data_IF_682611066437
#
_entry.id   IF_682611066437
#
_cell.length_a   1.000
_cell.length_b   1.000
_cell.length_c   1.000
_cell.angle_alpha   90.00
_cell.angle_beta   90.00
_cell.angle_gamma   90.00
#
_symmetry.space_group_name_H-M   'P 1'
#
loop_
_entity.id
_entity.type
_entity.pdbx_description
1 polymer ?
#
# COMPACT_ATOMS: atom_id res chain seq x y z
N UNK A 1 29.25 -15.57 12.41
CA UNK A 1 28.18 -15.07 13.46
C UNK A 1 28.03 -14.04 13.61
N UNK A 2 29.20 -12.76 13.33
CA UNK A 2 29.37 -11.43 13.23
C UNK A 2 28.20 -10.65 12.22
N UNK A 3 28.06 -11.34 10.99
CA UNK A 3 27.61 -10.86 9.56
C UNK A 3 26.02 -11.14 10.05
N UNK A 4 25.21 -12.49 10.93
CA UNK A 4 24.24 -12.19 11.42
C UNK A 4 23.63 -11.42 12.06
N UNK A 5 24.25 -10.86 12.70
CA UNK A 5 24.12 -10.26 13.71
C UNK A 5 24.07 -8.63 12.80
N UNK A 6 24.69 -8.31 12.75
CA UNK A 6 25.05 -7.01 11.51
C UNK A 6 23.57 -6.64 10.87
N UNK A 7 23.47 -8.39 10.20
CA UNK A 7 22.20 -8.43 9.51
C UNK A 7 20.71 -8.12 10.48
N UNK A 8 20.46 -8.51 10.96
CA UNK A 8 19.56 -8.69 12.37
C UNK A 8 19.27 -7.18 13.09
N UNK A 9 20.35 -6.38 13.29
CA UNK A 9 20.45 -5.24 13.83
C UNK A 9 19.78 -4.14 12.52
N UNK A 10 20.73 -4.30 11.44
CA UNK A 10 20.07 -3.29 10.33
C UNK A 10 18.85 -3.67 10.04
N UNK A 11 18.30 -5.05 10.13
CA UNK A 11 16.79 -5.20 9.81
C UNK A 11 16.07 -4.68 10.73
N UNK A 12 16.50 -4.62 11.71
CA UNK A 12 15.55 -3.75 13.07
C UNK A 12 15.23 -2.22 13.07
N UNK A 13 16.56 -2.18 12.83
CA UNK A 13 16.86 -0.31 12.50
C UNK A 13 15.86 0.08 11.51
N UNK A 14 15.99 -0.42 10.78
CA UNK A 14 15.07 0.03 9.17
C UNK A 14 13.48 -0.23 9.66
N UNK A 15 12.93 -1.22 10.66
CA UNK A 15 11.83 -1.37 10.99
C UNK A 15 11.59 -0.51 11.67
N UNK A 16 11.93 0.27 13.18
CA UNK A 16 11.97 1.24 13.61
C UNK A 16 12.06 2.76 13.15
N UNK A 17 12.51 2.60 11.93
CA UNK A 17 12.77 3.92 11.06
C UNK A 17 11.54 4.47 10.86
N UNK A 18 10.88 3.47 9.43
CA UNK A 18 9.31 2.60 9.76
C UNK A 18 7.84 2.88 10.66
N UNK A 19 8.01 2.63 11.70
CA UNK A 19 7.49 2.63 12.43
C UNK A 19 7.04 4.12 12.89
N UNK A 20 8.58 4.67 13.32
CA UNK A 20 8.38 6.39 13.58
C UNK A 20 7.90 6.93 12.89
N UNK A 21 8.25 6.79 11.15
CA UNK A 21 7.35 7.69 10.06
C UNK A 21 5.99 6.79 9.97
N UNK A 22 5.60 6.02 10.58
CA UNK A 22 4.11 5.69 10.50
C UNK A 22 3.65 6.77 11.36
N UNK A 23 3.93 6.59 12.66
CA UNK A 23 3.93 7.52 13.70
C UNK A 23 3.10 9.09 13.40
N UNK A 24 4.44 9.46 12.94
CA UNK A 24 4.34 10.62 12.34
C UNK A 24 3.71 11.06 11.68
N UNK A 25 3.70 10.41 10.78
CA UNK A 25 1.94 10.77 9.55
C UNK A 25 0.98 10.30 9.96
N UNK A 26 0.66 9.66 10.83
CA UNK A 26 -0.75 9.70 11.67
C UNK A 26 -0.55 10.71 12.58
N UNK A 27 0.04 11.26 13.13
CA UNK A 27 -0.09 12.92 14.05
C UNK A 27 -0.16 14.12 13.02
N UNK A 28 0.13 13.75 11.84
CA UNK A 28 0.05 14.67 10.98
C UNK A 28 -1.38 14.94 10.43
N UNK A 29 -2.11 13.50 10.41
CA UNK A 29 -3.49 12.97 9.99
C UNK A 29 -4.09 13.68 10.88
N UNK A 30 -4.20 13.42 12.24
CA UNK A 30 -4.89 13.44 13.04
C UNK A 30 -5.08 15.24 13.53
N UNK A 31 -3.85 16.18 13.31
CA UNK A 31 -4.16 17.29 13.38
C UNK A 31 -4.33 18.15 12.06
N UNK A 32 -4.86 17.68 11.25
CA UNK A 32 -5.42 18.04 9.51
C UNK A 32 -4.35 18.64 9.16
N UNK A 33 -2.83 18.73 9.09
CA UNK A 33 -1.59 18.73 8.81
C UNK A 33 -1.28 18.26 7.55
N UNK A 34 -1.85 17.20 7.19
CA UNK A 34 -1.78 16.48 6.18
C UNK A 34 -1.94 16.92 4.75
N UNK A 35 -1.61 17.59 4.03
CA UNK A 35 -1.53 18.24 2.51
C UNK A 35 -1.59 16.96 1.21
N UNK A 36 -2.67 17.29 0.46
CA UNK A 36 -2.35 16.33 -0.78
C UNK A 36 -1.40 17.38 -2.05
N UNK A 37 -0.49 16.89 -2.45
CA UNK A 37 0.21 17.41 -3.35
C UNK A 37 0.47 16.47 -4.52
N UNK A 38 -0.51 16.31 -5.43
CA UNK A 38 -0.45 16.06 -6.64
C UNK A 38 -0.09 16.51 -7.80
N UNK A 39 1.07 15.76 -8.66
CA UNK A 39 1.59 15.87 -10.10
C UNK A 39 1.47 15.11 -11.04
N UNK A 40 1.22 15.68 -12.74
CA UNK A 40 1.00 14.20 -13.12
C UNK A 40 2.14 13.53 -13.90
N UNK A 41 1.80 12.32 -13.64
CA UNK A 41 2.93 11.39 -13.96
C UNK A 41 2.44 9.58 -14.76
N UNK A 42 3.36 9.10 -14.81
CA UNK A 42 2.79 7.46 -15.09
C UNK A 42 2.53 6.55 -14.24
N UNK A 43 1.70 6.85 -13.86
CA UNK A 43 1.18 6.12 -12.30
C UNK A 43 1.61 4.41 -12.47
N UNK A 44 1.69 3.55 -13.94
CA UNK A 44 1.30 2.39 -13.95
C UNK A 44 3.44 1.98 -13.83
N UNK A 45 3.86 3.52 -14.15
CA UNK A 45 5.34 2.88 -13.98
C UNK A 45 5.57 3.20 -12.72
N UNK A 46 4.86 4.00 -12.19
CA UNK A 46 5.25 4.45 -10.57
C UNK A 46 5.26 3.05 -9.84
N UNK A 47 4.17 2.21 -10.23
CA UNK A 47 3.52 1.14 -9.57
C UNK A 47 4.81 0.19 -10.13
N UNK A 48 5.07 -0.36 -10.97
CA UNK A 48 5.79 -1.11 -11.62
C UNK A 48 7.77 -1.45 -10.76
N UNK A 49 7.95 0.28 -10.81
CA UNK A 49 9.20 0.74 -9.34
C UNK A 49 8.89 0.52 -8.05
N UNK A 50 8.16 0.33 -7.74
CA UNK A 50 7.59 0.31 -5.99
C UNK A 50 7.46 -1.47 -5.97
N UNK A 51 7.18 -1.64 -7.32
CA UNK A 51 6.80 -3.51 -6.81
C UNK A 51 8.04 -4.11 -7.06
N UNK A 52 9.21 -3.37 -8.12
CA UNK A 52 10.26 -4.44 -8.41
C UNK A 52 11.10 -3.83 -6.78
N UNK A 53 11.40 -2.60 -6.52
CA UNK A 53 11.32 -2.15 -5.48
C UNK A 53 11.06 -3.21 -3.56
N UNK A 54 9.89 -4.00 -4.35
CA UNK A 54 9.59 -4.58 -3.21
C UNK A 54 9.65 -6.43 -3.21
N UNK A 55 10.55 -6.78 -4.43
CA UNK A 55 11.15 -8.30 -5.15
C UNK A 55 12.09 -8.94 -4.17
N UNK A 56 13.03 -7.78 -3.54
CA UNK A 56 14.17 -9.00 -2.83
C UNK A 56 13.10 -9.56 -1.62
N UNK A 57 12.53 -8.47 -1.12
CA UNK A 57 11.68 -8.84 0.17
C UNK A 57 10.95 -9.89 0.44
N UNK A 58 10.38 -9.84 -0.80
CA UNK A 58 9.52 -10.69 -1.19
C UNK A 58 10.23 -12.23 -1.70
N UNK A 59 11.58 -11.99 -1.85
CA UNK A 59 12.23 -13.51 -2.34
C UNK A 59 12.79 -14.07 -0.85
N UNK A 60 13.75 -12.99 -0.59
CA UNK A 60 14.16 -13.60 1.17
C UNK A 60 12.93 -13.95 2.21
N UNK A 61 11.49 -13.90 1.96
CA UNK A 61 10.59 -14.94 2.51
C UNK A 61 10.03 -16.00 1.64
N UNK A 62 10.90 -16.33 0.62
CA UNK A 62 10.24 -17.41 -0.13
C UNK A 62 8.81 -17.24 -1.07
N UNK A 63 8.59 -16.03 -0.98
CA UNK A 63 7.22 -15.95 -1.63
C UNK A 63 7.64 -15.05 -3.27
N UNK A 64 6.44 -15.22 -4.24
CA UNK A 64 6.65 -14.78 -5.46
C UNK A 64 5.57 -13.47 -5.65
N UNK A 65 6.01 -12.71 -6.17
CA UNK A 65 5.12 -11.66 -6.56
C UNK A 65 5.10 -11.62 -7.94
N UNK A 66 3.56 -11.16 -9.04
CA UNK A 66 3.50 -10.97 -9.84
C UNK A 66 2.75 -9.72 -10.39
N UNK A 67 2.91 -8.81 -11.37
CA UNK A 67 2.69 -7.70 -11.67
C UNK A 67 2.56 -7.59 -13.22
N UNK A 68 0.90 -7.28 -13.64
CA UNK A 68 0.61 -7.11 -14.90
C UNK A 68 0.45 -6.07 -15.17
N UNK A 69 1.31 -5.51 -15.95
CA UNK A 69 0.96 -3.95 -16.82
C UNK A 69 0.99 -4.15 -18.18
N UNK A 70 -0.16 -4.99 -18.62
CA UNK A 70 -0.67 -5.03 -19.85
C UNK A 70 -0.81 -3.88 -20.87
N UNK A 71 -1.38 -2.46 -19.92
CA UNK A 71 -1.81 -0.89 -20.21
C UNK A 71 -0.80 -0.57 -19.27
N UNK A 72 -0.34 1.27 -19.43
CA UNK A 72 0.20 1.92 -18.86
C UNK A 72 -1.05 3.00 -18.82
N UNK A 73 -0.96 4.06 -17.53
CA UNK A 73 -2.00 4.96 -17.72
C UNK A 73 -1.56 6.16 -17.08
N UNK A 74 -2.15 7.18 -17.30
CA UNK A 74 -1.34 8.24 -16.53
C UNK A 74 -2.20 9.41 -16.30
N UNK A 75 -1.64 10.30 -15.34
CA UNK A 75 -2.98 10.87 -14.20
C UNK A 75 -2.00 11.79 -12.89
N UNK A 76 -2.67 12.67 -12.35
CA UNK A 76 -2.71 13.31 -11.64
C UNK A 76 -2.09 12.26 -10.30
N UNK A 77 -1.78 12.31 -9.24
CA UNK A 77 -1.66 12.03 -8.05
C UNK A 77 -0.12 12.01 -6.87
N UNK A 78 -0.26 11.83 -6.12
CA UNK A 78 0.95 11.95 -5.28
C UNK A 78 1.73 10.81 -4.63
N UNK A 79 2.83 11.51 -5.44
CA UNK A 79 3.94 9.94 -5.51
C UNK A 79 4.33 9.40 -3.64
N UNK A 80 4.31 10.43 -2.82
CA UNK A 80 5.05 10.01 -1.68
C UNK A 80 4.07 9.07 -0.57
N UNK A 81 2.73 9.45 -1.35
CA UNK A 81 1.19 9.12 -0.28
C UNK A 81 1.10 7.75 -0.78
N UNK A 82 0.83 7.92 -2.04
CA UNK A 82 0.20 6.53 -3.15
C UNK A 82 2.00 5.42 -2.80
N UNK A 83 2.93 5.97 -2.64
CA UNK A 83 4.23 4.80 -2.25
C UNK A 83 4.28 4.18 -1.31
N UNK A 84 3.52 5.18 0.13
CA UNK A 84 2.90 4.49 1.52
C UNK A 84 2.02 3.39 1.14
N UNK A 85 1.20 3.82 0.54
CA UNK A 85 0.16 2.75 0.47
C UNK A 85 0.54 1.74 0.30
N UNK A 86 0.94 1.92 -1.42
CA UNK A 86 1.40 0.51 -1.77
C UNK A 86 2.58 -0.30 -1.34
N UNK A 87 3.44 0.13 -0.29
CA UNK A 87 4.30 -0.05 0.11
C UNK A 87 3.73 -1.26 1.50
N UNK A 88 2.25 -0.09 2.40
CA UNK A 88 1.89 -0.87 3.48
C UNK A 88 0.80 -2.11 2.70
N UNK A 89 -0.10 -2.24 1.76
CA UNK A 89 -0.16 -3.50 0.91
C UNK A 89 0.45 -4.29 0.70
N UNK A 90 1.36 -4.26 -0.03
CA UNK A 90 2.90 -5.02 0.22
C UNK A 90 2.49 -5.84 1.28
N UNK A 91 3.57 -5.19 1.61
CA UNK A 91 4.40 -5.16 3.00
C UNK A 91 3.13 -6.33 4.01
N UNK A 92 1.89 -6.17 4.36
CA UNK A 92 0.36 -6.94 4.74
C UNK A 92 0.70 -7.98 3.66
N UNK A 93 0.16 -8.23 2.87
CA UNK A 93 0.78 -9.06 1.75
C UNK A 93 1.26 -10.32 1.88
N UNK A 94 3.12 -9.28 2.02
CA UNK A 94 4.13 -10.48 2.32
C UNK A 94 4.02 -10.70 3.96
N UNK A 95 3.61 -10.38 4.22
CA UNK A 95 2.95 -10.72 5.72
C UNK A 95 2.11 -12.09 6.09
N UNK A 96 0.95 -12.37 5.48
CA UNK A 96 0.53 -13.00 5.96
C UNK A 96 -0.06 -13.83 4.52
N UNK A 97 0.73 -13.68 3.44
CA UNK A 97 1.23 -15.19 2.33
C UNK A 97 1.71 -16.23 3.30
N UNK A 98 1.28 -17.83 2.72
CA UNK A 98 2.14 -18.65 3.18
C UNK A 98 3.29 -19.02 2.62
N UNK A 99 4.32 -19.65 2.92
CA UNK A 99 5.61 -19.76 2.38
C UNK A 99 5.38 -20.43 0.76
N UNK A 100 5.84 -20.44 -0.23
CA UNK A 100 5.58 -20.71 -1.68
C UNK A 100 4.50 -19.93 -2.44
N UNK A 101 3.41 -19.31 -1.53
CA UNK A 101 2.35 -18.31 -1.93
C UNK A 101 3.14 -17.30 -3.05
N UNK A 102 1.86 -16.82 -3.87
CA UNK A 102 2.25 -15.38 -4.86
C UNK A 102 1.23 -14.75 -4.59
N UNK A 103 1.71 -13.35 -4.64
CA UNK A 103 1.19 -12.05 -4.48
C UNK A 103 0.75 -11.20 -5.73
N UNK A 104 0.06 -11.46 -6.16
CA UNK A 104 -0.74 -10.41 -7.33
C UNK A 104 -0.84 -9.52 -7.05
N UNK A 105 -0.78 -8.49 -8.24
CA UNK A 105 -0.52 -7.04 -8.13
C UNK A 105 -1.18 -6.72 -9.60
N UNK A 106 -2.18 -6.12 -9.51
CA UNK A 106 -2.98 -5.86 -10.48
C UNK A 106 -3.19 -4.46 -10.81
N UNK A 107 -3.73 -3.97 -12.01
CA UNK A 107 -4.13 -2.63 -11.94
C UNK A 107 -5.38 -2.25 -13.12
N UNK A 108 -6.26 -1.42 -13.39
CA UNK A 108 -6.89 -0.84 -14.16
C UNK A 108 -7.20 0.25 -13.89
N UNK A 109 -8.12 1.11 -15.02
CA UNK A 109 -8.56 2.18 -15.40
C UNK A 109 -9.69 2.31 -15.67
N UNK A 110 -11.10 3.02 -15.33
CA UNK A 110 -11.75 3.81 -15.64
C UNK A 110 -12.05 4.89 -16.41
N UNK A 111 -12.10 4.88 -17.54
CA UNK A 111 -11.52 6.01 -18.44
C UNK A 111 -13.27 7.43 -18.41
N UNK A 112 -13.92 6.52 -18.37
CA UNK A 112 -15.80 7.18 -18.04
C UNK A 112 -15.09 8.20 -16.47
N UNK A 113 -14.73 7.70 -15.50
CA UNK A 113 -14.63 8.35 -13.75
C UNK A 113 -13.27 8.76 -14.07
N UNK A 114 -12.84 8.13 -14.95
CA UNK A 114 -10.79 8.77 -14.28
C UNK A 114 -10.52 8.20 -13.51
N UNK A 115 -10.19 7.29 -13.67
CA UNK A 115 -9.79 6.51 -11.99
C UNK A 115 -9.43 5.58 -12.43
N UNK A 116 -8.32 5.29 -11.33
CA UNK A 116 -7.02 4.78 -11.66
C UNK A 116 -7.38 3.50 -10.46
N UNK A 117 -7.84 2.04 -10.81
CA UNK A 117 -7.64 1.16 -9.95
C UNK A 117 -6.19 0.28 -9.68
N UNK A 118 -5.92 0.03 -8.01
CA UNK A 118 -4.46 -1.11 -7.86
C UNK A 118 -5.58 -2.00 -6.62
N UNK A 119 -5.27 -3.40 -7.33
CA UNK A 119 -5.74 -4.41 -6.50
C UNK A 119 -4.08 -5.01 -6.12
N UNK A 120 -4.33 -5.58 -4.85
CA UNK A 120 -3.27 -6.42 -4.00
C UNK A 120 -3.60 -7.60 -3.52
N UNK A 121 -3.65 -8.89 -4.21
CA UNK A 121 -4.18 -10.08 -3.70
C UNK A 121 -3.14 -10.76 -2.99
N UNK A 122 -3.21 -11.70 -2.38
CA UNK A 122 -2.76 -12.37 -1.39
C UNK A 122 -3.37 -14.14 -0.92
N UNK A 123 -2.36 -15.21 -1.40
CA UNK A 123 -3.56 -16.36 -0.59
C UNK A 123 -3.28 -15.95 0.99
N UNK A 124 -4.28 -16.82 1.82
CA UNK A 124 -4.12 -16.64 3.38
C UNK A 124 -5.27 -17.00 3.87
N UNK A 125 -5.54 -17.40 4.82
CA UNK A 125 -6.63 -17.63 6.12
C UNK A 125 -8.02 -16.74 5.44
N UNK A 126 -9.08 -17.36 5.90
CA UNK A 126 -10.53 -16.20 5.15
C UNK A 126 -10.68 -15.61 6.35
N UNK A 127 -10.57 -13.96 5.80
CA UNK A 127 -11.05 -12.87 7.18
C UNK A 127 -12.22 -12.99 7.54
N UNK A 128 -12.68 -13.17 8.50
CA UNK A 128 -14.19 -13.55 8.80
C UNK A 128 -14.92 -12.03 8.76
N UNK A 129 -16.53 -11.75 8.18
CA UNK A 129 -16.74 -10.97 8.58
C UNK A 129 -16.90 -9.66 9.65
N UNK A 130 -17.13 -10.12 10.49
CA UNK A 130 -16.65 -9.13 11.53
C UNK A 130 -15.06 -8.26 11.54
N UNK A 131 -14.29 -8.92 11.08
CA UNK A 131 -13.23 -8.71 11.22
C UNK A 131 -12.73 -7.46 9.96
N UNK A 132 -13.26 -7.66 8.81
CA UNK A 132 -13.28 -6.90 7.37
C UNK A 132 -13.49 -5.80 7.88
N UNK A 133 -15.18 -5.80 8.63
CA UNK A 133 -15.68 -4.01 8.88
C UNK A 133 -14.52 -3.34 9.86
N UNK A 134 -14.06 -3.61 11.19
CA UNK A 134 -12.43 -2.93 11.62
C UNK A 134 -11.63 -3.15 10.99
N UNK A 135 -11.14 -3.78 10.19
CA UNK A 135 -9.51 -3.61 10.03
C UNK A 135 -9.26 -2.46 9.23
N UNK A 136 -9.65 -1.50 9.50
CA UNK A 136 -9.44 -0.35 9.04
C UNK A 136 -9.46 0.67 10.07
N UNK A 137 -9.96 0.09 11.03
CA UNK A 137 -9.77 0.83 12.80
C UNK A 137 -8.19 1.31 12.91
N UNK A 138 -8.42 2.04 13.69
CA UNK A 138 -6.67 2.87 14.71
C UNK A 138 -7.11 1.44 14.98
N UNK A 139 -5.72 1.19 15.33
CA UNK A 139 -5.34 0.43 16.85
C UNK A 139 -5.58 -1.36 16.48
N UNK A 140 -6.45 -1.91 15.42
CA UNK A 140 -7.25 -2.73 15.44
C UNK A 140 -6.04 -3.79 14.72
N UNK A 141 -5.49 -4.49 16.30
CA UNK A 141 -4.69 -5.56 15.71
C UNK A 141 -5.70 -7.04 16.08
N UNK A 142 -6.00 -7.68 15.27
CA UNK A 142 -6.59 -8.74 14.82
C UNK A 142 -5.77 -9.86 15.39
N UNK A 143 -6.60 -11.39 16.16
CA UNK A 143 -5.81 -11.69 16.73
C UNK A 143 -4.78 -12.68 16.60
N UNK A 144 -4.13 -12.28 15.01
CA UNK A 144 -3.51 -13.17 14.60
C UNK A 144 -1.86 -13.15 15.43
N UNK A 145 -1.63 -12.98 16.58
CA UNK A 145 -1.09 -13.81 17.45
C UNK A 145 0.32 -14.60 17.53
N UNK A 146 -0.60 -15.09 16.17
CA UNK A 146 0.33 -16.60 15.95
C UNK A 146 1.38 -16.49 15.11
N UNK A 147 1.49 -15.49 14.24
CA UNK A 147 3.04 -15.45 13.68
C UNK A 147 4.28 -14.31 14.03
N UNK A 148 4.49 -14.67 15.59
CA UNK A 148 5.59 -13.43 15.97
C UNK A 148 6.13 -11.99 15.71
N UNK A 149 4.70 -11.81 14.38
CA UNK A 149 4.93 -10.36 13.43
C UNK A 149 4.09 -9.09 14.49
N UNK A 150 4.77 -8.41 15.68
CA UNK A 150 4.33 -7.70 15.63
C UNK A 150 3.58 -6.28 14.98
N UNK A 151 2.21 -6.36 14.62
CA UNK A 151 1.69 -5.18 13.43
C UNK A 151 1.79 -3.94 14.53
N UNK A 152 1.64 -2.81 14.29
CA UNK A 152 1.46 -1.78 14.73
C UNK A 152 -0.10 -1.39 15.10
N UNK A 153 -1.10 -2.00 14.03
CA UNK A 153 -2.23 -1.82 14.12
C UNK A 153 -2.45 -0.43 13.46
N UNK A 154 -1.72 0.19 12.86
CA UNK A 154 -1.40 1.59 12.42
C UNK A 154 -1.68 1.46 11.04
N UNK A 155 -1.21 1.03 10.30
CA UNK A 155 -0.92 0.45 9.06
C UNK A 155 -2.14 0.33 7.64
N UNK A 156 -3.20 -0.09 8.07
CA UNK A 156 -4.40 -0.28 7.45
C UNK A 156 -4.95 0.97 7.40
N UNK A 157 -5.05 1.39 8.92
CA UNK A 157 -5.32 2.99 8.81
C UNK A 157 -5.27 4.02 8.27
N UNK A 158 -3.29 4.52 8.34
CA UNK A 158 -3.18 5.20 7.85
C UNK A 158 -3.18 4.99 6.18
N UNK A 159 -3.35 3.28 5.68
CA UNK A 159 -3.66 3.73 3.97
C UNK A 159 -4.83 4.12 3.98
N UNK A 160 -5.82 3.68 4.79
CA UNK A 160 -7.33 4.00 4.21
C UNK A 160 -7.09 6.10 4.23
N UNK A 161 -6.24 6.56 5.37
CA UNK A 161 -6.63 8.03 5.54
C UNK A 161 -5.36 8.80 4.21
N UNK A 162 -4.72 8.30 3.76
CA UNK A 162 -4.05 8.50 2.76
C UNK A 162 -4.60 8.50 1.56
N UNK A 163 -5.46 7.36 0.89
CA UNK A 163 -6.49 6.79 0.15
C UNK A 163 -7.89 7.88 0.15
N UNK A 164 -8.08 8.32 0.98
CA UNK A 164 -9.30 9.32 1.27
C UNK A 164 -8.89 10.56 0.58
N UNK A 165 -7.58 10.61 1.44
CA UNK A 165 -7.17 12.36 0.97
C UNK A 165 -6.76 12.34 -0.68
N UNK A 166 -6.64 11.39 -1.38
CA UNK A 166 -7.05 11.54 -2.73
C UNK A 166 -7.88 11.51 -3.11
N UNK A 167 -8.76 11.68 -2.44
CA UNK A 167 -10.44 11.05 -2.80
C UNK A 167 -10.79 10.05 -3.38
N UNK A 168 -10.27 9.27 -3.05
CA UNK A 168 -10.07 7.34 -3.22
C UNK A 168 -11.06 6.64 -2.29
N UNK A 169 -10.90 5.46 -2.58
CA UNK A 169 -11.58 4.59 -1.85
C UNK A 169 -10.81 3.23 -1.98
N UNK A 170 -10.65 2.67 -0.49
CA UNK A 170 -10.19 1.64 -0.20
C UNK A 170 -11.47 0.45 0.00
N UNK A 171 -11.06 -1.07 -0.30
CA UNK A 171 -11.99 -2.03 -0.08
C UNK A 171 -11.08 -3.46 0.46
N UNK A 172 -11.82 -4.03 0.64
CA UNK A 172 -11.10 -5.53 1.32
C UNK A 172 -12.03 -6.37 0.95
N UNK A 173 -11.73 -7.78 -0.21
CA UNK A 173 -12.62 -8.66 0.05
C UNK A 173 -11.74 -10.01 0.55
N UNK A 174 -12.40 -10.99 1.05
CA UNK A 174 -11.97 -12.36 1.77
C UNK A 174 -12.79 -13.30 0.83
N UNK A 175 -12.37 -14.48 0.47
CA UNK A 175 -12.73 -15.71 0.17
C UNK A 175 -11.79 -16.37 0.46
N UNK A 176 -12.11 -17.63 0.49
CA UNK A 176 -11.26 -19.62 0.90
C UNK A 176 -10.70 -19.78 -0.43
N UNK A 177 -10.94 -19.40 -1.79
CA UNK A 177 -10.32 -20.16 -2.92
C UNK A 177 -9.33 -18.48 -3.84
N UNK A 178 -9.94 -17.25 -3.19
CA UNK A 178 -9.08 -16.46 -3.94
C UNK A 178 -8.32 -15.97 -2.90
N UNK A 179 -8.36 -16.13 -1.49
CA UNK A 179 -7.68 -15.63 -0.20
C UNK A 179 -8.41 -13.88 -0.73
N UNK A 180 -7.15 -13.28 0.17
CA UNK A 180 -7.26 -11.76 0.62
C UNK A 180 -7.05 -10.64 -0.53
N UNK A 181 -8.15 -9.76 -0.93
CA UNK A 181 -7.68 -8.81 -2.09
C UNK A 181 -8.02 -7.30 -1.55
N UNK A 182 -6.87 -6.45 -1.32
CA UNK A 182 -7.21 -5.24 -1.22
C UNK A 182 -7.14 -4.37 -2.44
N UNK A 183 -8.25 -3.60 -2.57
CA UNK A 183 -8.74 -2.63 -3.92
C UNK A 183 -8.57 -1.35 -2.96
N UNK A 184 -7.64 -0.55 -4.57
CA UNK A 184 -7.69 1.05 -3.87
C UNK A 184 -8.22 1.29 -4.90
N UNK A 185 -8.93 2.22 -4.78
CA UNK A 185 -9.48 3.24 -6.50
C UNK A 185 -9.63 4.97 -6.09
N UNK A 186 -8.48 5.35 -6.76
CA UNK A 186 -7.90 6.74 -6.94
C UNK A 186 -8.48 8.00 -8.27
N UNK A 187 -9.21 8.76 -7.80
CA UNK A 187 -9.24 9.80 -9.43
C UNK A 187 -7.86 10.13 -9.56
N UNK A 188 -7.33 10.08 -11.01
CA UNK A 188 -6.20 10.77 -11.89
C UNK A 188 -6.49 12.18 -12.42
N UNK A 189 -7.58 12.25 -12.95
CA UNK A 189 -8.10 13.61 -13.68
C UNK A 189 -7.89 14.97 -12.62
N UNK A 190 -7.18 15.60 -13.83
CA UNK A 190 -6.76 17.05 -13.01
C UNK A 190 -8.02 17.95 -12.11
N UNK A 191 -8.99 17.27 -12.88
CA UNK A 191 -10.41 17.73 -12.46
C UNK A 191 -11.08 17.54 -10.71
N UNK A 192 -10.27 16.43 -10.59
CA UNK A 192 -10.70 15.80 -9.38
C UNK A 192 -9.79 16.71 -7.87
N UNK A 193 -8.92 17.52 -8.51
CA UNK A 193 -8.37 18.15 -7.29
C UNK A 193 -8.24 19.72 -7.13
N UNK A 194 -8.24 20.12 -6.05
CA UNK A 194 -8.30 21.50 -6.06
C UNK A 194 -6.58 22.38 -6.61
N UNK A 195 -6.75 23.54 -6.73
CA UNK A 195 -5.47 24.43 -7.33
C UNK A 195 -4.21 24.30 -6.28
N UNK A 196 -4.85 24.18 -5.00
CA UNK A 196 -4.11 24.23 -3.93
C UNK A 196 -3.64 22.74 -3.63
N UNK A 197 -3.89 21.72 -4.06
CA UNK A 197 -3.50 20.16 -4.06
C UNK A 197 -2.42 19.69 -5.29
N UNK A 198 -2.54 20.75 -6.51
CA UNK A 198 -1.30 20.61 -7.57
C UNK A 198 -0.41 21.08 -7.27
N UNK A 199 0.93 20.39 -7.68
CA UNK A 199 2.13 20.62 -8.37
C UNK A 199 2.67 21.04 -9.12
N UNK A 200 2.76 22.06 -9.97
CA UNK A 200 2.77 22.42 -10.83
C UNK A 200 3.83 22.64 -11.49
N UNK A 201 5.38 22.51 -10.47
CA UNK A 201 6.50 22.49 -10.56
C UNK A 201 7.51 21.52 -10.45
N UNK A 202 6.47 20.30 -10.55
CA UNK A 202 7.12 19.01 -10.57
C UNK A 202 7.07 18.58 -12.05
N UNK A 203 8.53 18.61 -13.03
CA UNK A 203 8.29 17.55 -14.17
C UNK A 203 7.85 16.27 -14.02
N UNK A 204 7.49 15.74 -15.15
CA UNK A 204 7.08 14.34 -15.04
C UNK A 204 7.73 13.46 -14.48
N UNK A 205 6.81 13.07 -13.30
CA UNK A 205 7.48 11.60 -12.95
C UNK A 205 7.66 10.86 -13.93
N UNK A 206 8.74 10.90 -14.63
CA UNK A 206 9.20 9.17 -15.41
C UNK A 206 10.09 8.40 -15.07
#
# INVERSE_FOLDING_TARGET
>A
ASSSVCSVIADNTVRLIRLIQQILEFRKVENGKLRLKVSHGNVSMFLKKSVSAFAPLVKKQKLSIQFDLSEEYSGYFDVDKLDKVVYNLLSNAAKYTPEGGTIVVSQAHDEEKRTFKLSVNNPGELIPKEKLDHMFERFYEGEYRKFHTIGTGIGLSLTKDLVLLHHGTIQVFSDKEEGNTFVVEIPIGREAFAEDEVDENTENVD
#
